data_IF_977672245290
#
_entry.id   IF_977672245290
#
_cell.length_a   1.000
_cell.length_b   1.000
_cell.length_c   1.000
_cell.angle_alpha   90.00
_cell.angle_beta   90.00
_cell.angle_gamma   90.00
#
_symmetry.space_group_name_H-M   'P 1'
#
loop_
_entity.id
_entity.type
_entity.pdbx_description
1 polymer ?
#
# COMPACT_ATOMS: atom_id res chain seq x y z
N UNK A 1 -1.01 1.94 16.58
CA UNK A 1 0.07 1.62 16.16
C UNK A 1 0.48 2.35 15.15
N UNK A 2 1.88 2.30 14.88
CA UNK A 2 2.24 3.17 14.23
C UNK A 2 3.64 1.62 13.11
N UNK A 3 3.54 2.66 11.47
CA UNK A 3 4.36 1.50 10.96
C UNK A 3 5.23 1.93 9.88
N UNK A 4 6.37 1.74 9.94
CA UNK A 4 7.43 2.64 8.78
C UNK A 4 7.72 1.84 8.14
N UNK A 5 7.24 1.69 6.07
CA UNK A 5 7.77 1.03 5.36
C UNK A 5 8.22 1.34 4.54
N UNK A 6 9.46 0.25 4.18
CA UNK A 6 10.34 0.48 3.08
C UNK A 6 10.80 -0.63 2.34
N UNK A 7 10.82 -0.04 0.99
CA UNK A 7 11.38 -1.34 -0.26
C UNK A 7 12.99 -1.15 0.28
N UNK A 8 13.46 -0.26 0.31
CA UNK A 8 15.01 0.20 0.13
C UNK A 8 15.21 -0.10 1.50
N UNK A 9 15.73 -1.09 1.59
CA UNK A 9 16.95 -1.41 2.84
C UNK A 9 17.73 -1.00 3.20
N UNK A 10 18.39 -0.06 2.51
CA UNK A 10 19.68 1.13 2.64
C UNK A 10 18.78 2.18 3.60
N UNK A 11 17.50 2.14 4.06
CA UNK A 11 16.81 3.34 4.75
C UNK A 11 16.55 2.78 5.76
N UNK A 12 16.76 1.68 6.44
CA UNK A 12 16.54 0.94 7.86
C UNK A 12 17.55 1.58 8.77
N UNK A 13 18.60 1.76 8.69
CA UNK A 13 19.85 2.99 9.71
C UNK A 13 18.76 3.95 9.48
N UNK A 14 18.54 4.57 8.89
CA UNK A 14 17.76 5.88 9.38
C UNK A 14 16.56 6.17 9.66
N UNK A 15 15.53 5.14 9.06
CA UNK A 15 14.56 4.61 9.95
C UNK A 15 14.88 4.14 11.62
N UNK A 16 15.33 3.38 11.69
CA UNK A 16 15.80 3.73 13.27
C UNK A 16 16.14 4.57 14.01
N UNK A 17 17.06 5.58 13.86
CA UNK A 17 17.48 6.60 14.02
C UNK A 17 16.34 7.50 13.82
N UNK A 18 15.85 7.77 13.58
CA UNK A 18 14.23 8.63 13.49
C UNK A 18 13.32 7.75 14.61
N UNK A 19 13.60 6.60 14.99
CA UNK A 19 12.72 6.25 16.17
C UNK A 19 13.02 7.00 17.10
N UNK A 20 14.66 6.43 17.59
CA UNK A 20 15.45 6.90 18.35
C UNK A 20 15.13 8.20 19.05
N UNK A 21 15.01 9.14 18.21
CA UNK A 21 15.21 10.35 18.05
C UNK A 21 13.97 10.91 18.83
N UNK A 22 12.58 10.56 18.28
CA UNK A 22 11.31 10.48 18.82
C UNK A 22 10.93 10.23 19.72
N UNK A 23 11.68 9.20 20.52
CA UNK A 23 11.36 8.65 21.61
C UNK A 23 9.76 7.89 21.58
N UNK A 24 9.52 7.40 20.10
CA UNK A 24 7.96 6.55 19.94
C UNK A 24 7.68 5.70 21.04
N UNK A 25 7.48 5.28 22.09
CA UNK A 25 7.28 4.36 22.94
C UNK A 25 6.95 3.04 22.18
N UNK A 26 6.01 2.02 22.91
CA UNK A 26 5.96 1.17 22.37
C UNK A 26 4.39 1.06 20.96
N UNK A 27 4.41 0.57 19.94
CA UNK A 27 3.71 0.37 19.15
C UNK A 27 3.62 0.60 18.14
N UNK A 28 5.29 0.40 17.64
CA UNK A 28 6.05 0.58 16.58
C UNK A 28 6.29 -0.38 15.72
N UNK A 29 5.96 -0.70 14.36
CA UNK A 29 6.70 -1.65 13.71
C UNK A 29 8.02 -0.87 12.39
N UNK A 30 8.68 -1.73 11.62
CA UNK A 30 9.58 -1.84 10.94
C UNK A 30 8.54 -2.49 9.43
N UNK A 31 7.73 -2.19 8.18
CA UNK A 31 7.14 -3.02 7.41
C UNK A 31 8.85 -3.33 6.13
N UNK A 32 9.15 -4.03 5.94
CA UNK A 32 9.64 -4.65 4.47
C UNK A 32 9.08 -5.01 3.50
N UNK A 33 9.95 -4.98 2.51
CA UNK A 33 9.30 -5.57 1.20
C UNK A 33 8.31 -4.54 0.21
N UNK A 34 7.68 -5.31 -0.88
CA UNK A 34 7.09 -3.81 -1.82
C UNK A 34 5.78 -5.06 -1.83
N UNK A 35 4.22 -4.23 -2.25
CA UNK A 35 3.23 -4.30 -2.75
C UNK A 35 3.09 -4.57 -4.42
N UNK A 36 4.33 -3.92 -4.66
CA UNK A 36 4.27 -4.46 -6.35
C UNK A 36 5.29 -5.13 -7.23
N UNK A 37 6.13 -5.60 -6.67
CA UNK A 37 7.33 -6.34 -7.28
C UNK A 37 7.86 -7.68 -6.46
N UNK A 38 7.90 -8.97 -7.01
CA UNK A 38 8.72 -9.81 -6.42
C UNK A 38 10.32 -9.73 -6.43
N UNK A 39 10.84 -8.58 -6.97
CA UNK A 39 12.64 -8.15 -6.77
C UNK A 39 12.41 -7.20 -5.88
N UNK A 40 11.55 -6.84 -5.14
CA UNK A 40 11.66 -6.03 -3.82
C UNK A 40 11.55 -6.65 -2.40
N UNK A 41 11.36 -7.99 -2.74
CA UNK A 41 11.02 -8.79 -1.07
C UNK A 41 12.25 -8.91 -0.54
N UNK A 42 12.45 -9.04 0.60
CA UNK A 42 13.86 -8.90 1.20
C UNK A 42 14.55 -10.19 0.97
N UNK A 43 15.94 -10.65 1.68
CA UNK A 43 16.31 -11.78 1.91
C UNK A 43 16.26 -12.08 3.48
N UNK A 44 15.54 -13.47 3.79
CA UNK A 44 15.12 -14.02 5.00
C UNK A 44 16.16 -13.17 5.94
N UNK A 45 17.36 -13.37 6.07
CA UNK A 45 18.37 -12.83 7.24
C UNK A 45 17.77 -11.17 7.19
N UNK A 46 17.39 -10.52 6.08
CA UNK A 46 17.28 -8.94 6.35
C UNK A 46 16.44 -8.52 7.34
N UNK A 47 14.78 -9.83 6.80
CA UNK A 47 13.75 -9.61 7.55
C UNK A 47 14.76 -10.04 9.45
N UNK A 48 14.96 -10.86 9.33
CA UNK A 48 15.71 -11.88 10.90
C UNK A 48 16.34 -10.19 11.20
N UNK A 49 17.52 -9.82 11.01
CA UNK A 49 18.10 -7.95 11.19
C UNK A 49 16.95 -7.12 11.66
N UNK A 50 16.19 -6.75 10.65
CA UNK A 50 15.23 -5.92 11.42
C UNK A 50 14.38 -6.56 12.74
N UNK A 51 14.59 -7.79 12.74
CA UNK A 51 13.09 -8.23 13.80
C UNK A 51 13.97 -8.26 15.42
N UNK A 52 14.88 -8.14 15.19
CA UNK A 52 16.48 -8.22 16.36
C UNK A 52 16.64 -6.71 16.74
N UNK A 53 15.93 -5.86 16.30
CA UNK A 53 15.93 -3.99 16.26
C UNK A 53 15.12 -4.04 17.74
N UNK A 54 15.96 -3.60 18.46
CA UNK A 54 14.96 -3.34 20.32
C UNK A 54 14.23 -1.59 20.24
N UNK A 55 14.12 -0.93 19.16
CA UNK A 55 13.52 0.15 18.83
C UNK A 55 12.03 -0.06 18.32
N UNK A 56 11.68 -1.41 18.10
CA UNK A 56 10.68 -2.12 17.45
C UNK A 56 9.49 -3.36 18.20
N UNK A 57 8.13 -3.32 18.13
CA UNK A 57 7.59 -4.22 18.56
C UNK A 57 7.15 -5.27 17.52
N UNK A 58 7.88 -5.47 16.13
CA UNK A 58 8.05 -6.11 15.33
C UNK A 58 7.91 -6.03 14.38
N UNK A 59 8.08 -6.62 13.26
CA UNK A 59 8.29 -6.45 11.75
C UNK A 59 7.21 -6.95 11.35
N UNK A 60 6.75 -6.16 9.71
CA UNK A 60 5.79 -6.45 8.50
C UNK A 60 6.54 -7.12 7.53
N UNK A 61 6.13 -8.55 6.85
CA UNK A 61 6.85 -8.62 5.60
C UNK A 61 5.51 -8.16 5.02
N UNK A 62 5.47 -7.56 3.32
CA UNK A 62 4.55 -7.15 2.57
C UNK A 62 4.97 -7.89 1.86
N UNK A 63 4.18 -8.52 0.90
CA UNK A 63 4.15 -10.12 -0.31
C UNK A 63 3.70 -8.76 -1.38
N UNK A 64 4.38 -9.41 -2.54
CA UNK A 64 3.17 -8.67 -4.02
C UNK A 64 2.66 -8.69 -4.43
N UNK A 65 1.67 -8.29 -5.02
CA UNK A 65 0.91 -8.62 -6.20
C UNK A 65 1.54 -9.80 -7.16
N UNK A 66 1.26 -10.86 -7.54
CA UNK A 66 2.48 -12.07 -7.60
C UNK A 66 1.94 -12.67 -9.41
N UNK A 67 2.61 -12.17 -10.29
CA UNK A 67 2.40 -12.54 -11.58
C UNK A 67 2.74 -13.98 -11.93
N UNK A 68 1.60 -14.92 -12.77
CA UNK A 68 2.06 -16.31 -12.02
C UNK A 68 3.26 -16.76 -12.27
N UNK A 69 4.49 -16.11 -13.31
CA UNK A 69 5.49 -17.16 -13.39
C UNK A 69 6.58 -16.96 -12.22
N UNK A 70 6.03 -16.32 -11.26
CA UNK A 70 7.05 -15.76 -9.91
C UNK A 70 5.95 -16.62 -8.55
N UNK A 71 4.87 -17.02 -9.11
CA UNK A 71 3.92 -17.60 -7.96
C UNK A 71 4.74 -18.58 -6.84
N UNK A 72 5.30 -19.74 -7.73
CA UNK A 72 5.74 -20.75 -6.88
C UNK A 72 7.41 -20.05 -6.06
N UNK A 73 7.98 -19.64 -6.40
CA UNK A 73 8.74 -18.64 -5.70
C UNK A 73 8.65 -17.93 -4.29
N UNK A 74 7.15 -17.30 -4.64
CA UNK A 74 6.46 -16.14 -3.68
C UNK A 74 5.64 -17.31 -2.71
N UNK A 75 5.26 -18.35 -3.26
CA UNK A 75 4.88 -19.61 -2.10
C UNK A 75 5.71 -19.80 -1.00
N UNK A 76 6.94 -20.54 -1.84
CA UNK A 76 8.10 -21.19 -1.15
C UNK A 76 8.87 -20.17 -0.34
N UNK A 77 9.15 -18.54 -0.49
CA UNK A 77 9.35 -17.85 0.27
C UNK A 77 8.78 -16.89 1.37
N UNK A 78 7.35 -16.44 0.89
CA UNK A 78 6.65 -17.09 2.15
C UNK A 78 6.70 -17.73 3.41
N UNK A 79 6.64 -19.04 2.82
CA UNK A 79 6.76 -20.43 3.80
C UNK A 79 7.79 -20.26 4.30
N UNK A 80 9.33 -19.75 3.97
CA UNK A 80 10.45 -20.18 4.44
C UNK A 80 10.59 -18.88 5.46
N UNK A 81 9.95 -17.52 5.08
CA UNK A 81 9.77 -16.70 6.31
C UNK A 81 9.09 -16.94 7.37
N UNK A 82 7.82 -17.39 7.44
CA UNK A 82 6.69 -18.04 8.37
C UNK A 82 7.49 -18.88 8.92
N UNK A 83 8.39 -20.11 8.82
CA UNK A 83 9.28 -20.85 9.71
C UNK A 83 10.47 -20.34 10.31
N UNK A 84 10.68 -18.97 10.16
CA UNK A 84 11.75 -18.24 10.72
C UNK A 84 11.99 -18.40 12.33
N UNK A 85 10.37 -18.18 12.55
CA UNK A 85 9.73 -17.98 14.08
C UNK A 85 10.08 -16.54 14.50
N UNK A 86 10.07 -15.77 13.18
CA UNK A 86 10.29 -14.59 13.87
C UNK A 86 9.17 -13.88 14.83
N UNK A 87 9.59 -13.20 15.99
CA UNK A 87 8.35 -13.00 17.22
C UNK A 87 8.04 -11.70 16.36
N UNK A 88 6.62 -11.75 16.91
CA UNK A 88 5.50 -10.61 16.41
C UNK A 88 5.40 -10.17 15.12
N UNK A 89 6.02 -11.14 14.11
CA UNK A 89 5.86 -11.01 12.50
C UNK A 89 4.48 -11.03 12.13
N UNK A 90 4.20 -9.85 11.40
CA UNK A 90 2.69 -10.03 10.43
C UNK A 90 3.30 -10.04 8.87
N UNK A 91 2.19 -10.74 8.74
CA UNK A 91 2.71 -10.87 7.05
C UNK A 91 1.50 -9.81 5.97
N UNK A 92 1.64 -9.65 5.27
CA UNK A 92 0.34 -8.85 4.19
C UNK A 92 0.59 -9.34 3.44
N UNK A 93 -1.01 -10.12 2.70
CA UNK A 93 -0.69 -10.65 1.41
C UNK A 93 -2.02 -9.30 0.08
N UNK A 94 -0.80 -9.08 -0.47
CA UNK A 94 -1.38 -8.38 -1.79
C UNK A 94 -2.25 -9.30 -2.88
N UNK A 95 -2.00 -10.92 -2.77
CA UNK A 95 -2.50 -11.82 -3.99
C UNK A 95 -3.28 -12.66 -3.38
N UNK A 96 -4.28 -12.71 -4.02
CA UNK A 96 -5.40 -13.63 -3.82
C UNK A 96 -4.63 -15.43 -3.97
N UNK A 97 -4.33 -15.24 -4.74
CA UNK A 97 -3.55 -16.53 -5.16
C UNK A 97 -2.29 -17.12 -3.80
N UNK A 98 -1.73 -16.27 -3.32
CA UNK A 98 -0.74 -15.95 -2.51
C UNK A 98 -1.73 -16.54 -0.98
N UNK A 99 -2.52 -15.89 -1.06
CA UNK A 99 -3.09 -15.89 0.32
C UNK A 99 -3.99 -17.37 0.48
N UNK A 100 -3.95 -17.75 -0.46
CA UNK A 100 -5.51 -19.18 -0.47
C UNK A 100 -4.05 -20.51 -0.77
N UNK A 101 -2.71 -19.93 -1.03
CA UNK A 101 -1.51 -21.10 -1.20
C UNK A 101 -0.98 -21.62 -0.07
N UNK A 102 -0.80 -20.17 0.82
CA UNK A 102 0.19 -19.97 1.73
C UNK A 102 -0.48 -20.39 3.01
N UNK A 103 0.04 -21.20 4.05
CA UNK A 103 -0.30 -21.17 5.65
C UNK A 103 0.01 -20.21 6.17
N UNK A 104 -0.50 -19.15 6.61
CA UNK A 104 -0.34 -17.99 6.81
C UNK A 104 -0.85 -17.79 8.28
N UNK A 105 -0.46 -17.54 9.29
CA UNK A 105 -0.88 -17.71 10.64
C UNK A 105 -1.58 -16.00 10.65
N UNK A 106 -2.73 -15.34 11.06
CA UNK A 106 -3.60 -14.32 10.69
C UNK A 106 -3.11 -13.23 9.71
N UNK A 107 -3.25 -13.39 8.45
CA UNK A 107 -2.30 -12.86 7.69
C UNK A 107 -3.17 -11.04 7.98
N UNK A 108 -2.58 -10.46 6.97
CA UNK A 108 -3.50 -8.80 6.57
C UNK A 108 -4.11 -8.68 5.58
N UNK A 109 -5.12 -8.35 4.93
CA UNK A 109 -5.36 -8.07 3.93
C UNK A 109 -5.14 -6.90 3.23
N UNK A 110 -3.55 -6.88 2.28
CA UNK A 110 -3.03 -5.47 1.75
C UNK A 110 -4.03 -4.78 0.46
N UNK A 111 -3.55 -3.86 0.57
CA UNK A 111 -4.65 -2.89 -0.72
C UNK A 111 -4.49 -3.54 -2.27
N UNK A 112 -3.35 -5.00 -2.58
CA UNK A 112 -3.66 -5.56 -3.18
C UNK A 112 -4.64 -6.39 -3.64
N UNK A 113 -5.31 -6.75 -2.75
CA UNK A 113 -7.15 -7.62 -2.11
C UNK A 113 -8.37 -6.85 -1.50
N UNK A 114 -7.82 -5.21 -0.92
CA UNK A 114 -8.54 -4.50 -0.50
C UNK A 114 -8.80 -3.10 -1.23
N UNK A 115 -9.84 -3.15 -2.20
CA UNK A 115 -10.17 -1.71 -3.28
C UNK A 115 -11.35 -0.82 -2.83
N UNK A 116 -10.98 0.51 -3.15
CA UNK A 116 -12.17 1.12 -3.00
C UNK A 116 -11.99 2.41 -4.22
N UNK A 117 -12.92 2.96 -4.88
CA UNK A 117 -12.93 3.44 -5.89
C UNK A 117 -12.25 5.09 -5.91
N UNK A 118 -12.73 5.41 -4.43
CA UNK A 118 -12.18 6.79 -4.28
C UNK A 118 -10.80 7.47 -4.45
N UNK A 119 -10.12 6.09 -4.37
CA UNK A 119 -8.67 6.80 -4.84
C UNK A 119 -8.71 6.93 -6.60
N UNK A 120 -9.75 6.80 -7.46
CA UNK A 120 -10.04 7.21 -8.26
C UNK A 120 -9.90 9.08 -8.44
N UNK A 121 -8.83 9.78 -8.66
CA UNK A 121 -9.11 10.93 -9.02
C UNK A 121 -10.37 11.97 -9.49
N UNK A 122 -10.70 11.39 -10.38
CA UNK A 122 -12.21 11.82 -11.19
C UNK A 122 -13.18 11.15 -10.77
N UNK A 123 -13.26 10.06 -9.48
CA UNK A 123 -14.55 9.16 -8.99
C UNK A 123 -15.67 10.21 -8.84
N UNK A 124 -15.43 11.56 -8.31
CA UNK A 124 -16.73 12.86 -8.21
C UNK A 124 -17.27 12.81 -9.95
N UNK A 125 -16.59 12.64 -10.73
CA UNK A 125 -17.05 13.45 -11.88
C UNK A 125 -17.83 11.58 -12.62
N UNK A 126 -17.30 10.91 -12.63
CA UNK A 126 -18.30 9.68 -13.32
C UNK A 126 -19.44 9.66 -11.96
N UNK A 127 -19.46 9.72 -10.93
CA UNK A 127 -20.68 9.51 -9.89
C UNK A 127 -21.53 11.17 -9.87
N UNK A 128 -21.17 12.07 -11.15
CA UNK A 128 -21.98 13.17 -10.69
C UNK A 128 -23.83 12.92 -11.16
N UNK A 129 -24.06 12.07 -11.72
CA UNK A 129 -25.50 12.32 -12.61
C UNK A 129 -26.28 10.91 -11.71
N UNK A 130 -25.53 10.01 -10.88
CA UNK A 130 -25.80 9.18 -9.92
C UNK A 130 -26.73 9.44 -8.72
N UNK A 131 -27.50 8.58 -8.76
CA UNK A 131 -28.49 8.55 -6.88
C UNK A 131 -27.30 8.69 -6.23
N UNK A 132 -27.80 9.26 -4.57
CA UNK A 132 -26.68 8.95 -3.18
C UNK A 132 -26.67 7.44 -3.24
N UNK A 133 -27.97 6.44 -2.96
CA UNK A 133 -27.70 4.98 -3.11
C UNK A 133 -26.43 4.81 -4.11
N UNK A 134 -26.26 4.87 -4.87
CA UNK A 134 -25.37 4.34 -6.24
C UNK A 134 -23.94 4.84 -5.89
N UNK A 135 -23.55 6.20 -5.61
CA UNK A 135 -22.90 6.48 -4.85
C UNK A 135 -22.26 5.67 -3.86
N UNK A 136 -23.22 6.07 -2.49
CA UNK A 136 -22.29 5.29 -1.51
C UNK A 136 -22.04 3.80 -1.98
N UNK A 137 -22.64 3.03 -2.56
CA UNK A 137 -22.64 1.97 -2.83
C UNK A 137 -21.02 1.44 -3.53
N UNK A 138 -21.26 2.73 -4.32
CA UNK A 138 -19.60 2.76 -5.29
C UNK A 138 -18.20 3.15 -4.81
N UNK A 139 -18.18 3.63 -3.67
CA UNK A 139 -17.48 4.36 -2.44
C UNK A 139 -17.07 3.51 -1.68
N UNK A 140 -18.02 2.39 -1.33
CA UNK A 140 -17.54 1.11 -0.54
C UNK A 140 -16.48 0.42 -0.47
N UNK A 141 -15.43 -0.14 0.16
CA UNK A 141 -15.03 -0.89 -0.59
C UNK A 141 -15.21 -2.17 -1.00
N UNK A 142 -14.87 -2.83 -1.58
CA UNK A 142 -15.00 -4.27 -1.75
C UNK A 142 -15.72 -4.92 -0.86
N UNK A 143 -14.86 -5.43 0.28
CA UNK A 143 -15.38 -6.12 1.56
C UNK A 143 -16.92 -5.37 2.41
N UNK A 144 -17.28 -4.25 2.06
CA UNK A 144 -18.50 -4.24 2.28
C UNK A 144 -19.59 -4.73 1.83
N UNK A 145 -19.40 -5.98 0.36
CA UNK A 145 -20.11 -6.95 0.02
C UNK A 145 -20.00 -8.16 0.93
N UNK A 146 -21.07 -8.50 1.57
CA UNK A 146 -20.85 -9.52 2.55
C UNK A 146 -20.41 -10.75 2.41
N UNK A 147 -20.32 -11.37 1.10
CA UNK A 147 -19.98 -12.53 0.49
C UNK A 147 -18.56 -12.71 0.62
N UNK A 148 -17.72 -11.53 0.30
CA UNK A 148 -16.33 -11.41 0.04
C UNK A 148 -15.99 -10.84 1.25
N UNK A 149 -16.26 -10.28 2.21
CA UNK A 149 -15.96 -10.33 3.76
C UNK A 149 -15.88 -11.67 4.16
N UNK A 150 -17.17 -12.77 4.40
CA UNK A 150 -16.98 -13.52 4.67
C UNK A 150 -15.75 -14.56 4.42
N UNK A 151 -15.50 -14.52 3.11
CA UNK A 151 -14.45 -15.71 2.35
C UNK A 151 -12.86 -15.16 2.80
N UNK A 152 -13.00 -13.62 3.15
CA UNK A 152 -11.48 -13.55 3.40
C UNK A 152 -11.26 -13.55 5.28
N UNK A 153 -12.44 -13.47 5.73
CA UNK A 153 -12.90 -14.26 7.46
C UNK A 153 -11.98 -15.29 7.42
N UNK A 154 -12.80 -16.44 6.16
CA UNK A 154 -12.98 -17.98 6.40
C UNK A 154 -11.33 -17.98 6.24
N UNK A 155 -10.63 -17.28 5.38
CA UNK A 155 -8.94 -17.50 5.24
C UNK A 155 -8.44 -17.37 6.64
N UNK A 156 -8.96 -17.02 7.38
CA UNK A 156 -8.59 -16.25 8.97
C UNK A 156 -7.67 -14.46 8.58
N UNK A 157 -7.96 -13.93 7.75
CA UNK A 157 -7.55 -12.01 7.70
C UNK A 157 -7.90 -11.77 9.12
N UNK A 158 -7.27 -11.33 9.86
CA UNK A 158 -7.18 -10.73 11.13
C UNK A 158 -7.77 -8.67 10.98
N UNK A 159 -6.83 -8.05 9.52
CA UNK A 159 -6.47 -7.22 9.24
C UNK A 159 -6.97 -6.50 8.14
N UNK A 160 -6.89 -5.60 7.68
CA UNK A 160 -6.91 -4.91 6.30
C UNK A 160 -6.16 -3.88 5.64
N UNK A 161 -5.49 -3.25 5.08
CA UNK A 161 -5.27 -1.97 4.61
C UNK A 161 -5.63 -1.22 3.94
N UNK A 162 -5.86 -0.31 4.12
CA UNK A 162 -6.73 0.97 3.21
C UNK A 162 -5.82 2.18 3.10
N UNK A 163 -6.24 2.47 1.73
CA UNK A 163 -5.55 4.26 1.79
C UNK A 163 -6.32 5.09 2.55
N UNK A 164 -5.70 6.25 3.38
CA UNK A 164 -6.66 7.07 4.43
C UNK A 164 -7.01 8.06 3.68
N UNK A 165 -8.20 7.98 3.21
CA UNK A 165 -9.41 8.76 2.17
C UNK A 165 -10.75 8.56 3.39
N UNK A 166 -11.24 9.73 3.46
CA UNK A 166 -12.62 10.07 4.00
C UNK A 166 -13.61 8.77 3.86
N UNK A 167 -13.91 8.44 2.99
CA UNK A 167 -15.02 7.65 2.69
C UNK A 167 -14.89 6.31 2.35
N UNK A 168 -13.38 5.87 2.59
CA UNK A 168 -12.70 4.69 2.62
C UNK A 168 -12.35 4.77 4.40
N UNK A 169 -11.87 5.09 4.63
CA UNK A 169 -12.16 4.96 6.28
C UNK A 169 -13.42 4.63 6.75
N UNK A 170 -14.45 5.66 6.43
CA UNK A 170 -15.71 5.79 7.30
C UNK A 170 -16.39 4.28 6.61
N UNK A 171 -16.01 3.53 5.23
CA UNK A 171 -16.46 2.15 4.72
C UNK A 171 -15.64 1.19 5.72
N UNK A 172 -14.31 0.84 5.66
CA UNK A 172 -13.65 0.08 6.57
C UNK A 172 -13.99 0.02 8.04
N UNK A 173 -14.57 1.14 8.49
CA UNK A 173 -14.81 1.00 10.00
C UNK A 173 -16.04 0.66 10.22
N UNK A 174 -16.72 0.14 9.27
CA UNK A 174 -18.15 -0.83 9.29
C UNK A 174 -18.07 -2.22 9.59
N UNK A 175 -16.52 -2.66 8.97
CA UNK A 175 -15.99 -4.10 9.22
C UNK A 175 -15.64 -4.16 10.43
N UNK A 176 -15.66 -5.47 10.54
CA UNK A 176 -14.81 -6.62 11.93
C UNK A 176 -13.42 -6.81 11.35
N UNK A 177 -12.45 -6.08 11.09
CA UNK A 177 -11.42 -6.38 11.09
C UNK A 177 -10.61 -4.98 11.84
N UNK A 178 -9.08 -5.32 11.96
CA UNK A 178 -8.47 -4.21 12.28
C UNK A 178 -8.34 -3.82 11.19
N UNK A 179 -7.85 -1.47 11.12
CA UNK A 179 -7.50 -1.15 9.97
C UNK A 179 -6.65 -0.53 10.02
N UNK A 180 -5.86 -0.82 9.03
CA UNK A 180 -4.55 -0.15 9.01
C UNK A 180 -4.51 0.74 7.64
N UNK A 181 -4.15 2.15 8.13
CA UNK A 181 -4.26 2.77 6.65
C UNK A 181 -3.17 3.82 6.32
N UNK A 182 -2.98 3.36 4.99
CA UNK A 182 -1.76 4.63 4.69
C UNK A 182 -1.78 5.81 4.24
N UNK A 183 -0.95 6.39 5.30
CA UNK A 183 -1.21 8.14 5.24
C UNK A 183 -0.16 9.15 4.29
N UNK A 184 -0.67 9.75 3.63
CA UNK A 184 -0.14 10.90 3.15
C UNK A 184 -0.47 10.49 1.45
N UNK A 185 -0.13 9.41 1.12
CA UNK A 185 -0.44 8.33 -0.32
C UNK A 185 -1.50 7.83 -0.56
N UNK A 186 -2.32 7.46 -1.83
CA UNK A 186 -3.53 6.79 -2.20
C UNK A 186 -3.03 6.26 -3.08
N UNK A 187 -2.97 4.46 -3.29
CA UNK A 187 -2.42 3.80 -4.65
C UNK A 187 -3.98 4.24 -5.55
N UNK A 188 -3.53 4.47 -7.05
CA UNK A 188 -4.62 4.55 -7.74
C UNK A 188 -4.47 3.42 -8.84
N UNK A 189 -3.44 2.88 -9.09
CA UNK A 189 -3.29 1.97 -10.03
C UNK A 189 -1.92 1.42 -9.90
N UNK A 190 -2.17 -0.05 -9.92
CA UNK A 190 -0.87 -1.22 -10.21
C UNK A 190 -0.67 -1.20 -11.63
N UNK A 191 0.67 -1.48 -11.93
CA UNK A 191 0.42 -1.52 -13.76
C UNK A 191 0.38 -3.14 -13.60
N UNK A 192 0.16 -3.40 -15.04
CA UNK A 192 0.00 -4.93 -15.11
C UNK A 192 1.85 -5.60 -16.15
N UNK A 193 2.11 -3.93 -16.46
CA UNK A 193 3.87 -4.04 -16.97
C UNK A 193 4.26 -2.78 -16.48
N UNK A 194 5.45 -3.01 -15.96
CA UNK A 194 6.51 -1.95 -14.79
C UNK A 194 7.25 -1.21 -16.07
N UNK A 195 5.82 0.37 -15.10
CA UNK A 195 6.37 1.79 -16.33
C UNK A 195 7.89 2.39 -15.55
N UNK A 196 8.46 1.91 -14.12
CA UNK A 196 9.87 2.09 -13.93
C UNK A 196 10.36 1.11 -15.30
N UNK A 197 10.79 -0.35 -14.77
CA UNK A 197 11.54 -0.78 -16.24
C UNK A 197 11.21 -0.19 -17.19
N UNK A 198 10.09 -0.08 -17.83
CA UNK A 198 9.58 0.61 -19.52
C UNK A 198 10.39 2.15 -19.35
N UNK A 199 10.60 2.84 -18.57
CA UNK A 199 10.91 4.34 -18.55
C UNK A 199 12.46 3.99 -18.64
N UNK A 200 13.01 3.37 -17.93
CA UNK A 200 14.29 3.41 -17.62
C UNK A 200 14.79 2.21 -18.89
N UNK A 201 14.44 1.40 -19.44
CA UNK A 201 14.89 0.84 -20.52
C UNK A 201 15.69 -0.52 -19.89
N UNK A 202 14.71 -1.00 -18.68
CA UNK A 202 15.57 -1.80 -18.13
C UNK A 202 14.71 -3.29 -17.61
N UNK A 203 14.96 -4.28 -17.46
CA UNK A 203 14.53 -4.97 -17.18
C UNK A 203 14.72 -5.83 -15.79
N UNK A 204 13.42 -6.47 -14.72
CA UNK A 204 13.57 -6.82 -13.43
C UNK A 204 14.63 -7.75 -13.49
N UNK A 205 15.57 -7.70 -12.84
CA UNK A 205 15.66 -7.16 -11.90
C UNK A 205 16.18 -5.67 -11.29
N UNK A 206 17.08 -5.58 -12.82
CA UNK A 206 17.93 -4.70 -12.67
C UNK A 206 17.22 -3.55 -12.39
N UNK A 207 16.38 -2.59 -12.49
CA UNK A 207 15.63 -1.88 -12.50
C UNK A 207 15.31 -1.33 -11.04
N UNK A 208 14.96 -2.60 -10.12
CA UNK A 208 14.93 -2.36 -8.69
C UNK A 208 15.54 -0.85 -7.61
N UNK A 209 16.42 -0.65 -8.39
CA UNK A 209 17.46 0.92 -8.22
C UNK A 209 16.96 2.21 -8.09
N UNK A 210 15.88 2.09 -9.32
CA UNK A 210 14.83 3.00 -9.55
C UNK A 210 13.53 3.33 -8.97
N UNK A 211 12.94 2.06 -8.40
CA UNK A 211 12.05 2.61 -7.32
C UNK A 211 12.64 2.44 -5.94
N UNK A 212 13.08 3.12 -5.79
CA UNK A 212 13.54 3.56 -4.19
C UNK A 212 12.93 5.36 -3.73
N UNK A 213 12.67 5.87 -4.98
CA UNK A 213 12.02 6.94 -5.00
C UNK A 213 10.74 7.44 -5.72
N UNK A 214 9.79 8.14 -5.93
CA UNK A 214 8.84 8.36 -6.73
C UNK A 214 9.03 9.55 -7.69
N UNK A 215 8.60 9.00 -8.65
CA UNK A 215 8.55 10.11 -9.80
C UNK A 215 7.51 10.84 -10.38
N UNK A 216 7.40 12.00 -10.37
CA UNK A 216 6.21 12.47 -10.65
C UNK A 216 5.56 12.51 -12.01
N UNK A 217 4.48 12.13 -12.39
CA UNK A 217 3.93 11.78 -13.38
C UNK A 217 3.13 13.14 -13.72
N UNK A 218 3.00 13.85 -15.12
CA UNK A 218 2.14 14.88 -15.52
C UNK A 218 1.48 14.32 -16.87
N UNK A 219 0.10 14.95 -16.75
CA UNK A 219 -0.66 14.53 -17.80
C UNK A 219 -0.29 15.48 -19.18
N UNK A 220 -0.10 14.95 -19.71
CA UNK A 220 0.64 16.19 -21.11
C UNK A 220 -0.41 15.58 -22.36
N UNK A 221 -1.12 14.39 -22.77
CA UNK A 221 -1.79 14.51 -23.46
C UNK A 221 -2.98 13.99 -23.56
N UNK A 222 -4.16 13.67 -23.97
CA UNK A 222 -5.05 12.55 -23.50
C UNK A 222 -5.45 12.05 -24.86
N UNK A 223 -5.76 10.84 -25.01
CA UNK A 223 -6.46 10.02 -26.49
C UNK A 223 -7.71 10.49 -26.63
N UNK A 224 -7.72 11.59 -27.50
CA UNK A 224 -9.63 11.65 -27.92
C UNK A 224 -10.26 11.20 -29.15
N UNK A 225 -11.27 10.55 -28.64
CA UNK A 225 -12.08 9.20 -29.60
C UNK A 225 -12.93 9.90 -30.94
N UNK A 226 -12.83 11.52 -30.92
CA UNK A 226 -13.50 11.94 -32.40
C UNK A 226 -12.21 12.16 -32.98
N UNK A 227 -11.04 12.64 -32.87
CA UNK A 227 -10.05 13.07 -33.52
C UNK A 227 -9.48 12.08 -33.90
N UNK A 228 -9.28 10.64 -32.95
CA UNK A 228 -8.60 9.40 -32.89
C UNK A 228 -7.14 9.48 -32.35
N UNK A 229 -6.58 10.57 -32.09
CA UNK A 229 -5.19 11.67 -32.17
C UNK A 229 -5.03 11.78 -30.54
N UNK A 230 -3.88 11.91 -30.55
CA UNK A 230 -3.65 12.72 -28.83
C UNK A 230 -4.01 14.31 -29.01
N UNK A 231 -4.29 14.69 -27.77
CA UNK A 231 -4.32 16.15 -28.07
C UNK A 231 -4.04 16.98 -26.68
N UNK A 232 -3.80 18.06 -26.26
CA UNK A 232 -3.47 18.19 -24.87
C UNK A 232 -4.53 18.19 -24.13
N UNK A 233 -4.94 17.89 -23.09
CA UNK A 233 -6.07 17.83 -22.26
C UNK A 233 -6.15 19.44 -22.00
N UNK A 234 -8.02 19.99 -22.32
CA UNK A 234 -8.36 21.04 -21.91
C UNK A 234 -8.48 21.30 -20.42
N UNK A 235 -9.03 22.73 -19.80
CA UNK A 235 -8.61 23.00 -18.14
C UNK A 235 -9.74 22.02 -17.65
N UNK A 236 -10.64 21.62 -18.11
CA UNK A 236 -11.79 21.42 -17.01
C UNK A 236 -10.67 20.00 -16.56
N UNK A 237 -10.23 19.03 -17.99
CA UNK A 237 -9.47 17.63 -17.22
C UNK A 237 -7.86 17.96 -16.38
N UNK A 238 -7.42 19.23 -16.89
CA UNK A 238 -6.25 20.08 -16.14
C UNK A 238 -6.75 19.90 -14.55
N UNK A 239 -8.06 20.49 -14.35
CA UNK A 239 -8.32 20.87 -12.83
C UNK A 239 -8.78 19.47 -11.67
N UNK A 240 -8.99 18.77 -12.96
CA UNK A 240 -9.49 17.18 -12.20
C UNK A 240 -8.46 16.50 -12.27
N UNK A 241 -7.34 16.48 -13.08
CA UNK A 241 -6.05 15.81 -13.24
C UNK A 241 -5.22 16.03 -12.14
N UNK A 242 -4.90 15.11 -11.00
CA UNK A 242 -4.11 15.84 -10.07
C UNK A 242 -2.63 15.31 -10.30
N UNK A 243 -1.81 16.02 -10.01
CA UNK A 243 0.44 15.35 -9.51
C UNK A 243 -0.04 13.85 -9.02
N UNK A 244 0.24 12.86 -10.62
CA UNK A 244 0.76 11.63 -9.95
C UNK A 244 1.70 11.22 -9.66
N UNK A 245 2.19 9.96 -8.81
CA UNK A 245 3.73 9.24 -8.57
C UNK A 245 3.64 8.72 -8.39
N UNK A 246 4.69 7.76 -9.54
CA UNK A 246 5.45 6.30 -9.85
C UNK A 246 6.01 6.29 -8.90
N UNK A 247 5.88 5.25 -8.04
CA UNK A 247 6.83 4.51 -7.35
C UNK A 247 7.21 2.96 -7.67
N UNK A 248 8.16 2.24 -8.74
CA UNK A 248 8.26 1.02 -9.45
C UNK A 248 7.27 0.96 -10.31
N UNK A 249 6.20 -0.05 -9.51
CA UNK A 249 4.69 -0.41 -10.60
C UNK A 249 3.45 0.12 -10.03
N UNK A 250 3.42 1.03 -9.01
CA UNK A 250 2.62 1.65 -8.63
C UNK A 250 2.29 3.19 -8.89
N UNK A 251 0.47 3.65 -9.21
CA UNK A 251 0.95 5.02 -9.18
C UNK A 251 -0.22 5.32 -7.74
N UNK A 252 0.29 6.10 -7.40
CA UNK A 252 0.27 7.08 -6.25
C UNK A 252 -0.74 8.75 -6.49
N UNK A 253 -1.62 8.86 -5.57
CA UNK A 253 -1.86 10.34 -5.69
C UNK A 253 -1.66 10.71 -4.16
N UNK A 254 -1.17 11.84 -3.82
CA UNK A 254 -0.67 12.41 -2.85
C UNK A 254 -2.60 12.54 -2.15
N UNK A 255 -2.93 12.13 -0.31
CA UNK A 255 -4.06 12.76 0.41
C UNK A 255 -3.73 12.88 1.06
N UNK A 256 -4.33 14.58 0.91
CA UNK A 256 -4.66 15.51 2.02
C UNK A 256 -5.14 14.95 3.43
N UNK A 257 -5.70 14.13 3.39
CA UNK A 257 -6.08 13.36 4.59
C UNK A 257 -5.43 13.07 5.96
N UNK A 258 -5.77 14.23 7.04
CA UNK A 258 -5.04 13.56 8.31
C UNK A 258 -6.12 13.41 9.68
N UNK A 259 -7.14 12.93 8.93
CA UNK A 259 -8.00 12.48 9.71
C UNK A 259 -7.64 10.33 10.22
N UNK A 260 -7.05 10.14 11.00
CA UNK A 260 -6.86 8.75 11.29
C UNK A 260 -7.49 8.44 12.33
N UNK A 261 -8.94 9.11 12.98
CA UNK A 261 -9.84 8.94 13.70
C UNK A 261 -10.17 7.60 13.74
N UNK A 262 -10.38 6.30 14.57
CA UNK A 262 -10.62 4.96 14.50
C UNK A 262 -10.26 4.09 13.43
N UNK A 263 -8.80 4.43 12.87
CA UNK A 263 -8.19 3.19 12.48
C UNK A 263 -6.97 2.47 13.55
N UNK A 264 -6.96 1.51 13.61
CA UNK A 264 -6.08 0.60 14.63
C UNK A 264 -4.64 0.96 14.75
N UNK A 265 -4.38 0.84 13.61
CA UNK A 265 -2.99 1.92 12.92
C UNK A 265 -2.60 2.86 11.50
N UNK A 266 -1.52 3.27 11.76
CA UNK A 266 -1.25 4.54 10.44
C UNK A 266 0.19 3.71 9.96
N UNK A 267 0.05 3.63 8.87
CA UNK A 267 1.34 3.10 7.78
C UNK A 267 1.87 4.27 7.06
N UNK A 268 2.94 4.51 6.93
CA UNK A 268 3.91 5.45 6.54
C UNK A 268 4.89 4.92 5.73
N UNK A 269 4.88 4.83 4.56
CA UNK A 269 5.38 4.51 3.05
C UNK A 269 6.66 5.84 3.26
N UNK A 270 8.16 5.19 3.73
CA UNK A 270 9.41 6.00 3.59
C UNK A 270 9.84 5.82 2.61
N UNK A 271 9.54 5.47 1.54
CA UNK A 271 10.26 4.95 -0.13
C UNK A 271 8.93 6.91 -0.78
N UNK A 272 7.77 6.90 -0.36
CA UNK A 272 7.34 7.93 -1.14
C UNK A 272 7.91 9.46 -0.49
N UNK A 273 8.15 9.19 0.66
CA UNK A 273 8.63 10.46 1.43
C UNK A 273 9.60 10.60 2.18
N UNK A 274 10.95 11.40 2.79
CA UNK A 274 11.67 11.14 4.37
C UNK A 274 10.63 11.35 5.37
N UNK A 275 10.96 10.60 6.09
CA UNK A 275 10.38 9.99 7.57
C UNK A 275 10.37 11.95 8.20
N UNK A 276 9.61 12.53 8.75
CA UNK A 276 10.13 13.22 9.73
C UNK A 276 9.52 13.26 10.75
N UNK A 277 10.38 13.71 11.87
CA UNK A 277 9.17 13.81 13.49
C UNK A 277 7.93 14.52 13.69
N UNK A 278 7.64 15.30 12.47
CA UNK A 278 6.16 15.58 12.34
C UNK A 278 5.24 14.97 12.24
N UNK A 279 5.46 13.58 11.11
CA UNK A 279 4.74 12.71 10.72
C UNK A 279 4.73 11.52 11.88
N UNK A 280 5.43 11.46 12.79
CA UNK A 280 5.51 10.61 14.06
C UNK A 280 4.56 11.20 14.91
N UNK A 281 4.62 12.60 14.82
CA UNK A 281 3.24 13.42 16.29
C UNK A 281 2.03 13.29 15.79
N UNK A 282 1.68 13.15 14.39
CA UNK A 282 0.42 12.97 13.64
C UNK A 282 -0.17 12.13 14.54
N UNK A 283 0.57 10.58 14.21
CA UNK A 283 -0.57 9.36 14.24
C UNK A 283 0.25 8.97 16.03
N UNK A 284 0.46 9.78 16.91
CA UNK A 284 0.96 9.64 18.50
C UNK A 284 -0.26 10.24 19.53
N UNK A 285 -1.36 11.16 18.55
CA UNK A 285 -2.19 12.17 19.44
C UNK A 285 -3.69 11.50 19.03
N UNK A 286 -3.65 10.42 18.69
CA UNK A 286 -5.17 9.58 17.83
C UNK A 286 -5.82 8.81 18.80
N UNK A 287 -5.09 9.18 20.24
CA UNK A 287 -5.88 7.78 21.61
C UNK A 287 -7.21 8.63 21.83
#
# INVERSE_FOLDING_TARGET
MIELRTSDYSKIEAITGLIEDVDIGSGLRIGVGSEACVHKLPATLEIAQVSDLDCIDGVTLITPITPQKHFDRVCGYVNEVADLGIRNLRIVVNDLGILYSCEIYRPVAGRGIVHTSEACPWVDHILRDESDYVRDAYLQTNLNYSRTCALLKDLGIEGIEIDLLPRTVAAARRLDFDVYAHFGYAVVAYARSCHTARFYSELPPLCTQFCNSPLELELRDIFDLESLSFAPPDADVKEVFPVLYLLGNTIYMKSDCRDAAGVDGVIVNCDMCTPSSKILWLSGNSS
#
